data_IF_253662157435
#
_entry.id   IF_253662157435
#
_cell.length_a   1.000
_cell.length_b   1.000
_cell.length_c   1.000
_cell.angle_alpha   90.00
_cell.angle_beta   90.00
_cell.angle_gamma   90.00
#
_symmetry.space_group_name_H-M   'P 1'
#
loop_
_entity.id
_entity.type
_entity.pdbx_description
1 polymer ?
#
# COMPACT_ATOMS: atom_id res chain seq x y z
N UNK A 1 9.49 -24.14 -10.81
CA UNK A 1 9.46 -22.75 -11.85
C UNK A 1 7.61 -22.85 -11.07
N UNK A 2 7.46 -22.31 -10.66
CA UNK A 2 5.80 -21.53 -10.24
C UNK A 2 5.91 -20.36 -10.00
N UNK A 3 5.62 -19.26 -10.98
CA UNK A 3 5.28 -17.76 -10.97
C UNK A 3 4.08 -17.47 -12.02
N UNK A 4 3.41 -18.31 -12.64
CA UNK A 4 2.71 -17.93 -13.64
C UNK A 4 1.39 -17.73 -13.11
N UNK A 5 1.01 -17.87 -12.02
CA UNK A 5 -0.13 -17.91 -11.14
C UNK A 5 -1.00 -16.49 -10.93
N UNK A 6 -0.14 -15.24 -11.15
CA UNK A 6 -0.84 -13.65 -10.46
C UNK A 6 -1.51 -13.20 -11.44
N UNK A 7 -1.77 -13.29 -13.15
CA UNK A 7 -1.60 -12.43 -14.11
C UNK A 7 -3.24 -12.44 -14.57
N UNK A 8 -4.28 -13.46 -14.12
CA UNK A 8 -5.80 -13.42 -14.92
C UNK A 8 -6.99 -13.65 -13.47
N UNK A 9 -7.45 -12.54 -13.04
CA UNK A 9 -8.57 -12.53 -12.37
C UNK A 9 -9.05 -11.07 -12.53
N UNK A 10 -10.41 -10.74 -13.12
CA UNK A 10 -11.29 -9.99 -13.14
C UNK A 10 -10.62 -8.02 -12.09
N UNK A 11 -10.54 -7.23 -12.46
CA UNK A 11 -10.31 -5.70 -12.67
C UNK A 11 -10.44 -5.31 -11.10
N UNK A 12 -11.75 -5.55 -11.23
CA UNK A 12 -12.67 -5.05 -9.63
C UNK A 12 -12.95 -5.83 -8.53
N UNK A 13 -12.45 -6.73 -8.36
CA UNK A 13 -12.55 -8.18 -7.66
C UNK A 13 -11.71 -8.21 -6.79
N UNK A 14 -10.06 -7.97 -7.65
CA UNK A 14 -8.88 -7.90 -7.20
C UNK A 14 -8.35 -6.55 -5.98
N UNK A 15 -8.94 -5.59 -6.61
CA UNK A 15 -8.47 -4.57 -5.80
C UNK A 15 -9.61 -4.34 -4.05
N UNK A 16 -10.72 -5.02 -4.43
CA UNK A 16 -12.00 -5.15 -3.48
C UNK A 16 -10.69 -5.69 -2.66
N UNK A 17 -10.82 -7.45 -2.50
CA UNK A 17 -9.73 -8.49 -1.99
C UNK A 17 -8.70 -7.77 -1.03
N UNK A 18 -7.74 -7.12 -1.81
CA UNK A 18 -6.93 -5.77 -1.52
C UNK A 18 -7.26 -5.19 -0.22
N UNK A 19 -7.58 -4.80 -0.57
CA UNK A 19 -8.71 -3.61 0.50
C UNK A 19 -8.96 -4.41 1.36
N UNK A 20 -10.03 -5.37 1.55
CA UNK A 20 -10.09 -6.14 2.62
C UNK A 20 -9.05 -6.60 3.02
N UNK A 21 -7.94 -7.30 2.41
CA UNK A 21 -6.58 -7.79 3.11
C UNK A 21 -5.42 -6.64 3.55
N UNK A 22 -5.71 -5.27 3.36
CA UNK A 22 -5.40 -4.63 3.99
C UNK A 22 -5.50 -3.88 5.30
N UNK A 23 -6.78 -4.10 5.60
CA UNK A 23 -7.74 -3.63 6.91
C UNK A 23 -7.83 -4.76 7.78
N UNK A 24 -6.83 -5.99 7.18
CA UNK A 24 -7.53 -7.33 8.13
C UNK A 24 -6.07 -6.94 9.36
N UNK A 25 -6.77 -7.90 10.30
CA UNK A 25 -6.47 -7.70 11.72
C UNK A 25 -5.34 -8.09 12.01
N UNK A 26 -4.85 -9.40 11.13
CA UNK A 26 -3.52 -10.29 10.81
C UNK A 26 -2.42 -9.20 9.79
N UNK A 27 -1.63 -8.82 10.55
CA UNK A 27 -0.23 -8.28 10.63
C UNK A 27 0.33 -9.51 9.20
N UNK A 28 0.53 -10.22 8.95
CA UNK A 28 1.03 -10.73 8.28
C UNK A 28 0.43 -11.13 6.58
N UNK A 29 -0.98 -11.03 7.07
CA UNK A 29 -2.05 -10.51 5.72
C UNK A 29 -2.01 -9.23 5.26
N UNK A 30 -1.86 -7.90 5.82
CA UNK A 30 -1.63 -7.03 5.32
C UNK A 30 -0.43 -6.78 4.78
N UNK A 31 0.85 -7.46 5.35
CA UNK A 31 2.06 -7.69 4.60
C UNK A 31 2.14 -8.08 3.15
N UNK A 32 1.41 -9.35 2.82
CA UNK A 32 0.99 -9.73 1.35
C UNK A 32 0.49 -8.93 0.73
N UNK A 33 -0.81 -8.89 1.42
CA UNK A 33 -1.63 -7.43 0.56
C UNK A 33 -0.64 -6.49 0.39
N UNK A 34 0.40 -5.65 0.65
CA UNK A 34 1.33 -4.63 0.05
C UNK A 34 2.02 -4.94 -0.71
N UNK A 35 2.75 -6.25 -0.75
CA UNK A 35 3.24 -6.80 -1.75
C UNK A 35 2.42 -6.75 -2.97
N UNK A 36 1.48 -7.50 -2.65
CA UNK A 36 0.46 -7.27 -3.97
C UNK A 36 0.01 -6.40 -4.88
N UNK A 37 0.02 -5.30 -4.03
CA UNK A 37 -0.30 -3.99 -4.42
C UNK A 37 1.11 -3.26 -5.33
N UNK A 38 1.98 -3.75 -4.75
CA UNK A 38 3.26 -2.91 -4.96
C UNK A 38 3.49 -3.64 -6.48
N UNK A 39 3.06 -5.22 -6.87
CA UNK A 39 3.13 -6.05 -8.25
C UNK A 39 2.28 -5.35 -8.75
N UNK A 40 0.92 -5.31 -8.38
CA UNK A 40 0.17 -4.58 -9.03
C UNK A 40 0.78 -2.96 -9.89
N UNK A 41 1.33 -2.24 -8.88
CA UNK A 41 1.64 -1.08 -9.41
C UNK A 41 2.53 -1.12 -10.48
N UNK A 42 3.75 -1.92 -10.08
CA UNK A 42 4.77 -2.24 -11.15
C UNK A 42 4.25 -2.92 -12.53
N UNK A 43 3.25 -3.60 -12.70
CA UNK A 43 2.00 -3.91 -13.85
C UNK A 43 1.33 -2.45 -14.66
N UNK A 44 1.74 -1.51 -14.13
CA UNK A 44 0.80 -0.50 -14.53
C UNK A 44 -0.88 -0.35 -14.04
N UNK A 45 -1.21 -1.25 -12.95
CA UNK A 45 -2.24 -1.35 -12.78
C UNK A 45 -2.64 -0.08 -11.84
N UNK A 46 -4.20 0.95 -11.86
CA UNK A 46 -4.62 1.93 -10.81
C UNK A 46 -4.92 0.92 -9.79
N UNK A 47 -4.08 1.20 -8.47
CA UNK A 47 -4.02 1.11 -7.29
C UNK A 47 -4.23 2.30 -6.13
N UNK A 48 -4.53 3.36 -6.82
CA UNK A 48 -4.81 4.45 -6.14
C UNK A 48 -5.96 4.57 -5.11
N UNK A 49 -6.96 3.31 -4.96
CA UNK A 49 -7.81 3.65 -4.63
C UNK A 49 -7.55 3.05 -3.00
N UNK A 50 -6.56 2.06 -3.29
CA UNK A 50 -5.74 1.47 -1.64
C UNK A 50 -4.66 2.49 -1.15
N UNK A 51 -4.64 3.58 -1.58
CA UNK A 51 -3.84 4.52 -1.03
C UNK A 51 -4.31 4.75 0.38
N UNK A 52 -5.55 5.14 1.01
CA UNK A 52 -6.07 5.53 2.73
C UNK A 52 -5.12 3.52 3.13
N UNK A 53 -6.00 3.01 2.65
CA UNK A 53 -5.43 1.59 3.55
C UNK A 53 -3.86 1.16 3.78
N UNK A 54 -3.29 1.76 2.59
CA UNK A 54 -1.66 1.31 2.50
C UNK A 54 -1.28 2.72 3.66
N UNK A 55 -1.42 3.70 3.51
CA UNK A 55 -1.21 4.58 4.83
C UNK A 55 -1.78 4.58 5.97
N UNK A 56 -2.85 3.69 6.54
CA UNK A 56 -2.73 3.16 7.81
C UNK A 56 -2.29 2.14 7.73
N UNK A 57 -1.45 1.17 6.77
CA UNK A 57 -0.43 -0.11 7.45
C UNK A 57 0.61 0.49 7.84
N UNK A 58 0.52 2.04 8.07
CA UNK A 58 2.16 2.62 7.96
C UNK A 58 2.92 2.53 9.83
N UNK A 59 1.60 2.45 10.69
CA UNK A 59 1.26 2.62 11.80
C UNK A 59 1.64 1.11 12.77
N UNK A 60 1.93 0.67 12.01
CA UNK A 60 2.72 -1.26 12.35
C UNK A 60 4.27 -0.67 13.12
N UNK A 61 4.28 -1.21 13.71
CA UNK A 61 5.56 -1.30 14.69
C UNK A 61 6.57 -2.73 13.76
N UNK A 62 5.91 -3.56 12.59
CA UNK A 62 6.82 -4.32 11.67
C UNK A 62 7.47 -3.46 10.74
N UNK A 63 8.66 -3.44 10.94
CA UNK A 63 9.83 -2.57 9.92
C UNK A 63 9.94 -2.95 8.49
N UNK A 64 9.48 -4.40 8.80
CA UNK A 64 9.60 -4.85 7.39
C UNK A 64 8.23 -4.26 6.27
N UNK A 65 7.12 -4.06 7.00
CA UNK A 65 5.81 -3.89 6.43
C UNK A 65 5.83 -2.30 6.21
N UNK A 66 6.61 -1.67 7.11
CA UNK A 66 7.10 -0.18 6.79
C UNK A 66 7.59 0.21 5.69
N UNK A 67 9.27 -0.55 5.38
CA UNK A 67 9.76 -0.31 4.23
C UNK A 67 9.05 -0.48 3.05
N UNK A 68 8.05 -1.40 3.19
CA UNK A 68 7.13 -1.40 1.85
C UNK A 68 6.14 -0.36 1.96
N UNK A 69 5.25 -0.26 2.74
CA UNK A 69 4.82 1.23 2.74
C UNK A 69 5.84 2.35 2.39
N UNK A 70 6.70 2.57 2.50
CA UNK A 70 7.51 3.81 1.90
C UNK A 70 8.15 3.13 0.70
N UNK A 71 8.31 2.25 -0.01
CA UNK A 71 8.29 2.02 -1.23
C UNK A 71 7.33 2.07 -1.97
N UNK A 72 6.02 1.82 -1.40
CA UNK A 72 4.83 1.96 -2.16
C UNK A 72 4.72 3.82 -2.13
N UNK A 73 4.74 4.41 -1.46
CA UNK A 73 4.91 5.91 -1.30
C UNK A 73 5.72 6.87 -2.40
N UNK A 74 7.08 6.14 -2.48
CA UNK A 74 8.08 6.50 -3.05
C UNK A 74 8.01 6.36 -4.42
N UNK A 75 7.64 5.34 -4.85
CA UNK A 75 6.88 5.15 -6.32
C UNK A 75 5.61 6.06 -6.51
N UNK A 76 5.00 6.35 -5.76
CA UNK A 76 3.60 7.34 -6.39
C UNK A 76 4.46 8.79 -6.07
N UNK A 77 5.20 9.06 -5.33
CA UNK A 77 6.32 10.32 -5.39
C UNK A 77 6.64 10.87 -6.42
N UNK A 78 6.84 9.67 -7.55
CA UNK A 78 7.36 10.34 -8.79
C UNK A 78 6.36 10.27 -9.58
N UNK A 79 5.06 9.98 -9.76
CA UNK A 79 4.32 9.30 -10.55
C UNK A 79 3.05 10.14 -10.59
N UNK A 80 3.07 10.85 -9.17
CA UNK A 80 1.52 11.80 -8.47
C UNK A 80 2.35 12.22 -7.52
N UNK A 81 2.77 13.67 -7.60
CA UNK A 81 3.12 13.98 -6.42
C UNK A 81 2.29 14.70 -5.47
N UNK A 82 1.30 14.78 -5.67
CA UNK A 82 0.07 15.36 -4.80
C UNK A 82 -0.77 14.31 -4.21
N UNK A 83 -0.68 12.89 -4.23
CA UNK A 83 -0.80 11.78 -3.61
C UNK A 83 0.34 11.99 -2.25
N UNK A 84 1.25 11.63 -2.67
CA UNK A 84 2.57 11.76 -1.48
C UNK A 84 2.55 12.85 -0.69
N UNK A 85 2.08 14.24 -1.12
CA UNK A 85 1.73 15.40 -0.35
C UNK A 85 0.68 15.38 0.94
N UNK A 86 -0.76 14.70 0.15
CA UNK A 86 -1.25 13.86 1.47
C UNK A 86 -0.93 12.69 2.00
N UNK A 87 0.18 11.71 1.71
CA UNK A 87 0.65 10.97 2.57
C UNK A 87 1.83 11.50 3.99
N UNK A 88 2.69 12.26 3.66
CA UNK A 88 3.43 13.20 4.25
C UNK A 88 2.19 13.84 5.26
N UNK A 89 1.35 15.02 4.53
CA UNK A 89 -0.03 15.75 6.15
C UNK A 89 -0.60 14.44 6.77
N UNK A 90 -0.76 13.62 6.43
CA UNK A 90 -1.03 12.14 7.62
C UNK A 90 -0.02 12.08 8.23
N UNK A 91 1.42 11.58 7.81
CA UNK A 91 2.28 11.41 8.93
C UNK A 91 2.78 12.83 9.94
N UNK A 92 2.72 14.07 9.79
CA UNK A 92 2.90 15.44 9.79
C UNK A 92 2.01 15.30 11.36
N UNK A 93 0.53 15.34 10.98
CA UNK A 93 -0.96 14.89 11.80
C UNK A 93 -0.93 13.84 12.69
N UNK A 94 -0.09 12.95 12.45
CA UNK A 94 0.20 11.73 13.30
C UNK A 94 0.87 11.51 14.82
N UNK A 95 1.70 13.29 14.22
CA UNK A 95 2.65 13.79 14.86
C UNK A 95 2.24 15.00 16.15
N UNK A 96 1.27 15.12 16.48
CA UNK A 96 0.73 16.36 16.82
C UNK A 96 1.80 17.29 18.31
N UNK A 97 2.94 16.49 18.35
CA UNK A 97 3.94 17.03 19.56
C UNK A 97 5.11 16.92 19.37
N UNK A 98 5.87 17.52 18.09
CA UNK A 98 7.64 18.08 18.36
C UNK A 98 7.43 19.09 17.45
N UNK A 99 6.81 20.05 17.76
CA UNK A 99 7.56 21.24 17.52
C UNK A 99 7.37 22.69 19.31
#
# INVERSE_FOLDING_TARGET
MTDSKYFTTNKKGEIFELKAELNNEKKEKRKEAVKKVIAAMTVGKDVSSLFPDVVNCMQTDNLELKKLVYLYLMNYAKSQPDMAIMAVNSFVKARPFLF
#
